data_IF_145860690173
#
_entry.id   IF_145860690173
#
_cell.length_a   1.000
_cell.length_b   1.000
_cell.length_c   1.000
_cell.angle_alpha   90.00
_cell.angle_beta   90.00
_cell.angle_gamma   90.00
#
_symmetry.space_group_name_H-M   'P 1'
#
loop_
_entity.id
_entity.type
_entity.pdbx_description
1 polymer ?
#
# COMPACT_ATOMS: atom_id res chain seq x y z
N UNK A 1 -5.77 19.54 -15.06
CA UNK A 1 -6.27 20.61 -13.82
C UNK A 1 -7.80 19.76 -13.57
N UNK A 2 -8.39 19.44 -12.79
CA UNK A 2 -8.78 18.41 -11.94
C UNK A 2 -10.25 19.66 -12.33
N UNK A 3 -10.44 20.55 -11.94
CA UNK A 3 -11.43 22.05 -11.72
C UNK A 3 -11.98 21.79 -13.01
N UNK A 4 -10.80 22.26 -14.13
CA UNK A 4 -11.37 22.37 -15.90
C UNK A 4 -11.82 21.27 -16.27
N UNK A 5 -11.96 20.18 -15.43
CA UNK A 5 -12.57 19.18 -16.37
C UNK A 5 -13.62 18.57 -15.42
N UNK A 6 -14.25 19.51 -14.58
CA UNK A 6 -15.58 19.49 -13.62
C UNK A 6 -16.00 20.59 -14.21
N UNK A 7 -15.39 21.85 -14.34
CA UNK A 7 -16.19 22.76 -14.95
C UNK A 7 -16.86 21.96 -16.29
N UNK A 8 -16.16 21.61 -17.30
CA UNK A 8 -16.48 21.01 -18.82
C UNK A 8 -17.66 20.07 -18.53
N UNK A 9 -17.72 19.15 -17.59
CA UNK A 9 -18.66 18.26 -17.50
C UNK A 9 -19.69 18.82 -17.11
N UNK A 10 -19.87 20.10 -16.50
CA UNK A 10 -21.00 20.93 -15.86
C UNK A 10 -21.31 21.71 -17.67
N UNK A 11 -20.61 21.38 -18.76
CA UNK A 11 -21.39 22.25 -19.52
C UNK A 11 -20.80 23.41 -19.68
N UNK A 12 -19.92 24.26 -18.93
CA UNK A 12 -18.74 25.36 -18.68
C UNK A 12 -17.28 24.92 -19.40
N UNK A 13 -17.46 25.33 -21.16
CA UNK A 13 -16.70 26.01 -21.85
C UNK A 13 -15.15 27.29 -21.07
N UNK A 14 -14.84 26.35 -19.97
CA UNK A 14 -13.84 27.81 -19.58
C UNK A 14 -12.15 27.19 -20.16
N UNK A 15 -11.44 28.13 -20.49
CA UNK A 15 -10.32 28.02 -20.57
C UNK A 15 -9.31 27.81 -19.33
N UNK A 16 -8.68 26.93 -19.72
CA UNK A 16 -7.69 26.37 -18.15
C UNK A 16 -6.46 27.12 -17.54
N UNK A 17 -6.30 28.04 -18.24
CA UNK A 17 -5.81 29.51 -17.77
C UNK A 17 -5.92 30.37 -16.79
N UNK A 18 -8.27 30.84 -17.25
CA UNK A 18 -8.16 31.13 -16.57
C UNK A 18 -8.64 30.54 -15.33
N UNK A 19 -8.70 29.22 -15.75
CA UNK A 19 -8.88 28.92 -14.06
C UNK A 19 -7.93 29.03 -13.14
N UNK A 20 -7.15 28.69 -13.67
CA UNK A 20 -5.46 28.65 -12.91
C UNK A 20 -5.17 29.75 -12.29
N UNK A 21 -5.01 30.89 -13.14
CA UNK A 21 -5.25 32.22 -12.27
C UNK A 21 -6.43 32.44 -11.26
N UNK A 22 -7.30 32.13 -11.44
CA UNK A 22 -8.26 32.37 -10.74
C UNK A 22 -8.36 31.84 -8.78
N UNK A 23 -8.00 30.42 -8.98
CA UNK A 23 -7.39 29.53 -8.16
C UNK A 23 -5.91 29.92 -7.96
N UNK A 24 -5.28 30.67 -8.17
CA UNK A 24 -4.15 31.41 -8.16
C UNK A 24 -4.69 32.68 -6.81
N UNK A 25 -5.61 33.65 -7.09
CA UNK A 25 -5.90 34.54 -6.60
C UNK A 25 -6.61 34.07 -5.32
N UNK A 26 -7.41 32.92 -5.70
CA UNK A 26 -8.42 32.54 -4.03
C UNK A 26 -7.31 31.88 -3.35
N UNK A 27 -6.26 31.51 -3.18
CA UNK A 27 -5.21 30.93 -3.02
C UNK A 27 -5.54 29.34 -2.94
N UNK A 28 -6.28 28.75 -3.98
CA UNK A 28 -6.30 27.32 -4.08
C UNK A 28 -5.87 26.48 -4.34
N UNK A 29 -4.63 25.97 -3.28
CA UNK A 29 -3.29 25.24 -3.89
C UNK A 29 -4.24 23.77 -4.02
N UNK A 30 -3.37 23.20 -5.36
CA UNK A 30 -4.23 21.81 -6.01
C UNK A 30 -2.43 20.98 -5.31
N UNK A 31 -3.50 20.40 -4.15
CA UNK A 31 -2.14 18.98 -3.63
C UNK A 31 -2.70 17.81 -4.78
N UNK A 32 -1.60 17.63 -5.33
CA UNK A 32 -1.43 16.26 -6.09
C UNK A 32 -1.72 14.96 -5.25
N UNK A 33 -2.68 13.87 -5.25
CA UNK A 33 -2.16 13.04 -3.87
C UNK A 33 -0.91 11.96 -4.69
N UNK A 34 -0.30 11.33 -3.76
CA UNK A 34 0.78 11.02 -3.59
C UNK A 34 0.01 9.14 -5.03
N UNK A 35 1.33 9.08 -5.88
CA UNK A 35 0.56 8.66 -6.79
C UNK A 35 0.94 7.12 -5.78
N UNK A 36 -0.25 5.99 -5.96
CA UNK A 36 -0.25 4.80 -5.18
C UNK A 36 1.07 4.28 -5.94
N UNK A 37 1.75 3.32 -4.92
CA UNK A 37 2.67 2.38 -5.40
C UNK A 37 2.52 1.35 -4.91
N UNK A 38 2.02 0.61 -5.81
CA UNK A 38 1.54 -0.97 -6.01
C UNK A 38 3.05 -1.67 -5.19
N UNK A 39 3.25 -2.12 -3.87
CA UNK A 39 3.70 -2.87 -3.29
C UNK A 39 3.63 -3.99 -3.34
N UNK A 40 3.28 -4.77 -3.62
CA UNK A 40 2.65 -6.23 -4.06
C UNK A 40 2.67 -6.26 -5.45
N UNK A 41 3.64 -7.74 -6.12
CA UNK A 41 3.98 -8.07 -7.34
C UNK A 41 2.44 -9.14 -7.58
N UNK A 42 1.35 -8.93 -7.89
CA UNK A 42 -0.17 -9.47 -8.10
C UNK A 42 0.41 -10.63 -9.34
N UNK A 43 1.14 -10.30 -10.05
CA UNK A 43 1.92 -10.79 -11.25
C UNK A 43 3.02 -11.64 -11.02
N UNK A 44 3.18 -12.49 -9.84
CA UNK A 44 4.20 -13.43 -9.88
C UNK A 44 3.92 -14.47 -10.59
N UNK A 45 5.07 -15.50 -10.55
CA UNK A 45 4.77 -16.65 -11.21
C UNK A 45 4.51 -17.90 -10.22
N UNK A 46 4.78 -17.41 -9.05
CA UNK A 46 4.32 -18.11 -7.89
C UNK A 46 2.59 -18.89 -7.88
N UNK A 47 2.14 -20.01 -7.34
CA UNK A 47 0.91 -20.50 -6.67
C UNK A 47 0.32 -19.45 -6.28
N UNK A 48 -0.96 -18.73 -6.44
CA UNK A 48 -1.65 -17.75 -5.29
C UNK A 48 -2.71 -18.68 -4.55
N UNK A 49 -2.06 -18.83 -3.60
CA UNK A 49 -3.08 -19.70 -2.80
C UNK A 49 -4.44 -19.04 -2.39
N UNK A 50 -5.21 -19.56 -2.54
CA UNK A 50 -7.13 -19.05 -2.47
C UNK A 50 -7.14 -18.12 -1.11
N UNK A 51 -7.33 -17.55 -0.63
CA UNK A 51 -7.66 -17.03 0.36
C UNK A 51 -8.92 -17.53 1.35
N UNK A 52 -8.17 -18.79 1.50
CA UNK A 52 -9.41 -19.13 2.64
C UNK A 52 -10.10 -18.73 3.72
N UNK A 53 -9.41 -17.71 4.76
CA UNK A 53 -10.26 -17.32 5.89
C UNK A 53 -11.04 -16.41 5.46
N UNK A 54 -11.14 -15.86 4.42
CA UNK A 54 -12.47 -14.82 3.90
C UNK A 54 -13.74 -16.23 3.22
N UNK A 55 -13.68 -17.30 3.24
CA UNK A 55 -15.05 -17.83 3.34
C UNK A 55 -14.58 -18.99 4.38
N UNK A 56 -14.20 -18.75 5.42
CA UNK A 56 -14.90 -19.69 6.78
C UNK A 56 -15.83 -18.88 7.36
N UNK A 57 -16.74 -19.81 7.95
CA UNK A 57 -17.59 -19.47 9.04
C UNK A 57 -17.44 -19.74 10.69
N UNK A 58 -16.96 -18.58 11.03
CA UNK A 58 -16.01 -19.08 12.40
C UNK A 58 -17.54 -18.87 13.62
N UNK A 59 -17.35 -20.30 14.62
CA UNK A 59 -18.30 -20.52 15.65
C UNK A 59 -18.24 -20.55 16.84
N UNK A 60 -16.70 -19.79 16.91
CA UNK A 60 -16.29 -19.54 18.22
C UNK A 60 -14.68 -19.13 18.45
N UNK A 61 -14.25 -18.85 19.66
CA UNK A 61 -12.94 -18.06 19.89
C UNK A 61 -11.90 -18.88 19.17
N UNK A 62 -10.59 -18.46 19.18
CA UNK A 62 -9.48 -19.14 18.85
C UNK A 62 -9.51 -19.83 17.43
N UNK A 63 -10.28 -19.92 16.68
CA UNK A 63 -10.93 -20.53 15.15
C UNK A 63 -9.93 -19.97 14.03
N UNK A 64 -9.56 -18.51 14.48
CA UNK A 64 -8.53 -17.90 12.95
C UNK A 64 -7.50 -16.94 13.92
N UNK A 65 -6.47 -16.79 13.55
CA UNK A 65 -5.34 -16.32 13.78
C UNK A 65 -5.31 -15.70 12.60
N UNK A 66 -5.09 -13.89 12.48
CA UNK A 66 -4.55 -13.01 11.41
C UNK A 66 -2.89 -12.76 12.36
N UNK A 67 -2.09 -12.55 11.35
CA UNK A 67 -0.69 -11.57 11.95
C UNK A 67 -0.39 -11.31 10.37
N UNK A 68 0.46 -10.11 10.41
CA UNK A 68 1.10 -9.90 9.91
C UNK A 68 2.60 -10.04 9.66
N UNK A 69 3.40 -10.13 8.75
CA UNK A 69 4.98 -10.62 8.68
C UNK A 69 5.67 -9.19 8.31
N UNK A 70 6.10 -7.87 9.56
CA UNK A 70 7.26 -7.51 9.52
C UNK A 70 8.42 -7.71 9.15
N UNK A 71 9.27 -7.76 7.82
CA UNK A 71 10.40 -7.86 7.84
C UNK A 71 11.31 -7.05 8.28
N UNK A 72 11.97 -7.12 9.36
CA UNK A 72 13.53 -6.03 9.86
C UNK A 72 14.57 -6.08 8.88
N UNK A 73 14.76 -5.04 8.35
CA UNK A 73 16.18 -5.15 7.99
C UNK A 73 17.62 -5.46 8.54
N UNK A 74 18.28 -6.32 8.62
CA UNK A 74 19.73 -6.29 9.53
C UNK A 74 20.64 -5.86 8.31
N UNK A 75 22.01 -5.34 8.74
CA UNK A 75 22.76 -4.89 7.85
C UNK A 75 23.45 -5.78 6.98
N UNK A 76 23.44 -7.08 6.99
CA UNK A 76 23.80 -8.00 6.32
C UNK A 76 23.25 -9.74 5.73
N UNK A 77 21.90 -9.11 6.59
CA UNK A 77 20.83 -10.52 6.61
C UNK A 77 19.30 -10.05 7.30
N UNK A 78 18.16 -10.95 6.40
CA UNK A 78 17.18 -10.78 6.90
C UNK A 78 16.37 -11.81 7.72
N UNK A 79 15.78 -11.06 8.44
CA UNK A 79 14.80 -12.08 9.64
C UNK A 79 13.96 -11.85 9.46
N UNK A 80 12.70 -12.75 9.65
CA UNK A 80 11.43 -12.58 9.75
C UNK A 80 11.10 -12.95 11.03
N UNK A 81 10.52 -11.49 12.04
CA UNK A 81 10.15 -11.75 13.52
C UNK A 81 8.80 -12.11 13.09
N UNK A 82 8.18 -13.04 13.61
CA UNK A 82 6.90 -13.38 14.10
C UNK A 82 6.28 -12.57 15.47
N UNK A 83 5.22 -12.15 15.39
CA UNK A 83 5.02 -10.91 16.75
C UNK A 83 4.51 -12.12 17.79
N UNK A 84 5.12 -13.59 18.48
CA UNK A 84 4.66 -14.08 19.18
C UNK A 84 6.32 -14.44 20.24
N UNK A 85 6.02 -13.07 21.14
CA UNK A 85 6.95 -13.47 22.26
C UNK A 85 8.22 -12.47 21.92
N UNK A 86 8.56 -11.83 23.00
CA UNK A 86 9.66 -10.47 23.20
C UNK A 86 11.06 -11.10 23.51
N UNK A 87 11.45 -12.08 22.44
CA UNK A 87 12.48 -13.00 22.10
C UNK A 87 13.19 -13.05 20.90
N UNK A 88 14.07 -12.29 20.29
CA UNK A 88 14.93 -12.77 19.18
C UNK A 88 15.16 -14.11 19.82
N UNK A 89 14.93 -15.06 19.12
CA UNK A 89 15.28 -16.62 18.70
C UNK A 89 16.18 -16.53 18.29
N UNK A 90 17.08 -16.82 19.25
CA UNK A 90 18.95 -17.27 18.55
C UNK A 90 18.96 -18.09 17.21
N UNK A 91 17.70 -18.92 17.23
CA UNK A 91 17.73 -20.23 16.25
C UNK A 91 17.50 -19.49 15.06
N UNK A 92 16.49 -18.22 14.69
CA UNK A 92 15.85 -17.40 13.38
C UNK A 92 17.48 -17.93 12.57
N UNK A 93 17.01 -18.80 11.64
CA UNK A 93 17.91 -19.26 10.07
C UNK A 93 17.61 -18.29 9.25
N UNK A 94 18.94 -17.67 8.39
CA UNK A 94 18.71 -16.56 7.97
C UNK A 94 17.53 -16.92 6.74
N UNK A 95 17.18 -16.22 6.19
CA UNK A 95 15.79 -16.35 5.10
C UNK A 95 16.62 -15.38 3.92
N UNK A 96 16.44 -15.92 3.06
CA UNK A 96 16.94 -15.30 1.29
C UNK A 96 16.36 -13.98 1.42
N UNK A 97 17.16 -13.55 1.05
CA UNK A 97 16.77 -11.91 0.74
C UNK A 97 15.37 -11.74 0.13
N UNK A 98 14.13 -11.29 1.08
CA UNK A 98 13.20 -10.50 0.83
C UNK A 98 13.23 -9.83 -0.14
N UNK A 99 12.82 -10.09 -1.66
CA UNK A 99 13.15 -9.26 -2.37
C UNK A 99 12.51 -7.79 -2.11
N UNK A 100 13.49 -6.78 -2.15
CA UNK A 100 13.34 -5.17 -2.07
C UNK A 100 12.08 -5.30 -1.70
N UNK A 101 11.26 -4.49 -0.76
CA UNK A 101 9.86 -3.44 -0.61
C UNK A 101 10.67 -2.86 -1.87
N UNK A 102 10.65 -2.61 -3.21
CA UNK A 102 10.81 -1.78 -3.40
C UNK A 102 10.35 -0.46 -3.24
N UNK A 103 10.96 0.64 -2.36
CA UNK A 103 10.77 2.12 -2.06
C UNK A 103 11.46 2.58 -3.72
N UNK A 104 10.01 3.31 -4.05
CA UNK A 104 10.18 4.32 -5.03
C UNK A 104 9.82 3.53 -6.85
#
# INVERSE_FOLDING_TARGET
>A
MRITAELRRRGMLVNHKRVSRLMRADNLLAMQPRAFVVTTDSKHQFEVYLNLASRMKLTGINQLWVADITYIRLDRAWYCKHDDEDKIDQSAQPCPRPRPAIAQ
#
